data_IF_634494267069
#
_entry.id   IF_634494267069
#
_cell.length_a   1.000
_cell.length_b   1.000
_cell.length_c   1.000
_cell.angle_alpha   90.00
_cell.angle_beta   90.00
_cell.angle_gamma   90.00
#
_symmetry.space_group_name_H-M   'P 1'
#
loop_
_entity.id
_entity.type
_entity.pdbx_description
1 polymer ?
#
# COMPACT_ATOMS: atom_id res chain seq x y z
N UNK A 1 17.96 18.48 -54.13
CA UNK A 1 17.40 18.14 -52.96
C UNK A 1 18.33 16.84 -53.07
N UNK A 2 19.55 17.07 -51.48
CA UNK A 2 19.69 15.84 -50.69
C UNK A 2 20.37 16.09 -49.40
N UNK A 3 19.35 15.82 -48.89
CA UNK A 3 19.96 15.87 -47.47
C UNK A 3 21.22 14.60 -46.85
N UNK A 4 22.37 15.19 -46.11
CA UNK A 4 23.18 14.32 -45.82
C UNK A 4 23.52 14.73 -44.54
N UNK A 5 22.35 13.87 -43.60
CA UNK A 5 22.23 13.38 -42.27
C UNK A 5 22.69 12.44 -41.67
N UNK A 6 24.49 12.25 -41.89
CA UNK A 6 24.47 10.66 -41.07
C UNK A 6 25.15 11.22 -39.39
N UNK A 7 24.45 10.90 -38.66
CA UNK A 7 25.08 10.41 -37.54
C UNK A 7 26.33 9.66 -37.29
N UNK A 8 27.50 10.08 -36.76
CA UNK A 8 28.33 9.38 -36.73
C UNK A 8 28.63 8.72 -35.58
N UNK A 9 29.19 7.59 -35.70
CA UNK A 9 29.48 6.21 -34.89
C UNK A 9 29.89 6.73 -33.33
N UNK A 10 30.81 7.66 -33.42
CA UNK A 10 31.53 8.00 -32.36
C UNK A 10 30.25 8.84 -32.15
N UNK A 11 29.55 8.90 -32.21
CA UNK A 11 28.52 10.17 -31.49
C UNK A 11 27.38 9.40 -31.23
N UNK A 12 26.92 8.70 -31.54
CA UNK A 12 25.94 7.40 -31.08
C UNK A 12 26.76 6.89 -29.80
N UNK A 13 28.03 6.70 -29.79
CA UNK A 13 29.00 6.06 -28.76
C UNK A 13 28.65 7.12 -27.49
N UNK A 14 29.36 8.25 -27.88
CA UNK A 14 29.13 9.18 -26.51
C UNK A 14 27.68 9.15 -25.80
N UNK A 15 26.24 9.56 -26.42
CA UNK A 15 25.49 9.69 -26.38
C UNK A 15 24.85 8.61 -25.37
N UNK A 16 25.40 7.37 -26.02
CA UNK A 16 25.03 6.04 -24.88
C UNK A 16 25.58 5.92 -23.55
N UNK A 17 27.17 6.73 -23.85
CA UNK A 17 27.53 6.58 -22.61
C UNK A 17 27.40 7.53 -21.58
N UNK A 18 26.86 9.02 -22.23
CA UNK A 18 26.23 9.67 -21.24
C UNK A 18 24.84 9.36 -20.77
N UNK A 19 24.55 8.79 -21.29
CA UNK A 19 22.70 8.43 -21.16
C UNK A 19 23.12 6.59 -19.83
N UNK A 20 24.02 5.54 -20.13
CA UNK A 20 24.25 4.95 -18.96
C UNK A 20 24.46 5.44 -17.90
N UNK A 21 25.37 6.57 -18.14
CA UNK A 21 26.08 7.18 -16.10
C UNK A 21 24.62 7.90 -15.62
N UNK A 22 23.86 8.57 -16.34
CA UNK A 22 22.26 9.27 -16.20
C UNK A 22 21.24 7.99 -15.40
N UNK A 23 21.37 7.08 -16.34
CA UNK A 23 20.55 5.50 -15.76
C UNK A 23 20.98 4.98 -14.70
N UNK A 24 22.00 5.08 -14.54
CA UNK A 24 22.72 4.56 -12.99
C UNK A 24 22.48 5.55 -11.67
N UNK A 25 22.19 6.66 -12.06
CA UNK A 25 21.60 7.28 -10.86
C UNK A 25 20.74 7.71 -11.02
N UNK A 26 19.80 7.44 -12.02
CA UNK A 26 17.82 7.82 -12.00
C UNK A 26 17.25 6.57 -11.37
N UNK A 27 17.97 5.00 -11.40
CA UNK A 27 17.52 3.78 -11.22
C UNK A 27 17.16 3.70 -9.87
N UNK A 28 17.95 3.40 -8.92
CA UNK A 28 17.69 3.84 -8.05
C UNK A 28 16.48 4.60 -6.74
N UNK A 29 16.28 6.36 -7.25
CA UNK A 29 16.06 6.68 -6.83
C UNK A 29 14.51 6.59 -7.02
N UNK A 30 13.99 6.06 -8.21
CA UNK A 30 12.86 5.99 -9.14
C UNK A 30 12.44 4.92 -8.43
N UNK A 31 12.91 3.51 -8.16
CA UNK A 31 12.30 2.54 -7.80
C UNK A 31 12.29 2.41 -6.18
N UNK A 32 12.36 3.42 -5.44
CA UNK A 32 11.83 4.04 -3.77
C UNK A 32 11.07 4.74 -4.09
N UNK A 33 10.78 5.82 -4.88
CA UNK A 33 9.82 6.48 -5.06
C UNK A 33 8.72 5.57 -5.12
N UNK A 34 8.38 4.84 -6.19
CA UNK A 34 7.88 3.81 -6.88
C UNK A 34 7.54 2.87 -5.55
N UNK A 35 8.18 2.21 -5.03
CA UNK A 35 7.75 1.66 -4.07
C UNK A 35 6.68 2.58 -2.91
N UNK A 36 7.28 3.78 -2.45
CA UNK A 36 6.73 4.48 -1.61
C UNK A 36 5.07 4.47 -1.97
N UNK A 37 4.98 5.03 -3.28
CA UNK A 37 3.88 5.03 -3.56
C UNK A 37 2.78 4.16 -3.96
N UNK A 38 3.40 2.53 -4.08
CA UNK A 38 2.54 1.44 -4.15
C UNK A 38 1.99 1.31 -2.73
N UNK A 39 3.35 1.15 -1.40
CA UNK A 39 2.37 1.16 0.08
C UNK A 39 1.48 2.20 0.14
N UNK A 40 1.53 3.28 -0.15
CA UNK A 40 0.29 4.07 0.47
C UNK A 40 -0.98 4.04 -0.41
N UNK A 41 -1.17 3.45 -1.69
CA UNK A 41 -1.99 2.99 -2.34
C UNK A 41 -2.72 1.92 -1.49
N UNK A 42 -1.77 0.80 -1.35
CA UNK A 42 -2.61 -0.45 -1.05
C UNK A 42 -2.79 0.03 0.83
N UNK A 43 -2.05 1.03 1.34
CA UNK A 43 -2.90 1.25 2.47
C UNK A 43 -4.29 2.23 2.71
N UNK A 44 -4.65 3.08 1.21
CA UNK A 44 -5.80 3.38 1.10
C UNK A 44 -6.57 2.73 0.94
N UNK A 45 -6.29 1.81 -0.13
CA UNK A 45 -7.19 0.40 -0.56
C UNK A 45 -7.69 -0.24 0.59
N UNK A 46 -6.77 -0.58 1.59
CA UNK A 46 -7.06 -0.91 2.72
C UNK A 46 -8.11 0.01 3.86
N UNK A 47 -8.18 0.91 3.70
CA UNK A 47 -8.72 2.19 4.24
C UNK A 47 -10.15 2.21 3.63
N UNK A 48 -10.38 2.43 2.38
CA UNK A 48 -11.67 1.79 1.63
C UNK A 48 -12.40 1.08 1.99
N UNK A 49 -11.78 0.30 2.11
CA UNK A 49 -12.22 -1.32 2.08
C UNK A 49 -12.90 -1.47 3.57
N UNK A 50 -12.26 -1.32 4.32
CA UNK A 50 -12.91 -1.59 6.18
C UNK A 50 -14.15 -0.51 6.25
N UNK A 51 -13.86 0.60 5.57
CA UNK A 51 -15.13 1.72 5.26
C UNK A 51 -16.44 1.18 4.84
N UNK A 52 -15.88 0.14 3.74
CA UNK A 52 -16.99 -0.37 2.81
C UNK A 52 -17.57 -1.44 3.71
N UNK A 53 -16.84 -2.31 3.78
CA UNK A 53 -17.61 -3.35 5.08
C UNK A 53 -17.65 -3.09 6.07
N UNK A 54 -17.81 -2.16 6.49
CA UNK A 54 -18.18 -1.54 7.85
C UNK A 54 -19.61 -0.75 7.46
N UNK A 55 -20.07 -0.07 6.46
CA UNK A 55 -21.34 0.14 5.77
C UNK A 55 -22.00 -1.27 5.69
N UNK A 56 -21.48 -1.72 4.97
CA UNK A 56 -21.79 -3.41 4.84
C UNK A 56 -22.90 -3.84 5.82
N UNK A 57 -21.69 -3.93 7.52
CA UNK A 57 -22.05 -4.84 8.68
C UNK A 57 -23.02 -4.16 9.04
N UNK A 58 -23.12 -2.86 8.66
CA UNK A 58 -24.11 -1.28 9.23
C UNK A 58 -25.20 -1.89 8.88
N UNK A 59 -25.54 -2.37 7.55
CA UNK A 59 -26.55 -2.30 6.82
C UNK A 59 -27.65 -3.70 6.86
N UNK A 60 -26.56 -4.71 6.67
CA UNK A 60 -26.91 -6.08 6.22
C UNK A 60 -26.89 -6.82 7.68
N UNK A 61 -26.66 -6.55 8.59
CA UNK A 61 -26.58 -7.05 10.01
C UNK A 61 -25.99 -8.24 10.31
N UNK A 62 -24.54 -8.05 9.68
CA UNK A 62 -23.69 -8.85 9.42
C UNK A 62 -22.37 -8.85 10.07
N UNK A 63 -21.83 -9.66 10.91
CA UNK A 63 -20.66 -9.40 11.33
C UNK A 63 -19.29 -9.59 10.52
N UNK A 64 -18.47 -8.91 9.95
CA UNK A 64 -17.18 -8.71 9.66
C UNK A 64 -15.89 -8.87 10.15
N UNK A 65 -14.95 -9.47 9.64
CA UNK A 65 -13.53 -10.03 10.18
C UNK A 65 -12.47 -9.51 8.89
N UNK A 66 -12.04 -8.84 9.19
CA UNK A 66 -10.98 -8.34 8.14
C UNK A 66 -9.89 -9.33 8.84
N UNK A 67 -8.78 -9.71 7.70
CA UNK A 67 -7.28 -10.34 8.45
C UNK A 67 -6.15 -9.84 7.32
N UNK A 68 -5.36 -10.28 7.74
CA UNK A 68 -3.82 -10.01 6.78
C UNK A 68 -2.82 -11.12 6.93
N UNK A 69 -2.73 -12.29 6.37
CA UNK A 69 -1.69 -12.78 5.31
C UNK A 69 -1.06 -12.52 4.67
N UNK A 70 0.22 -11.56 4.84
CA UNK A 70 1.41 -10.74 4.07
C UNK A 70 0.57 -10.00 2.68
N UNK A 71 0.85 -10.48 1.78
CA UNK A 71 0.11 -9.85 0.68
C UNK A 71 -1.32 -9.96 0.70
N UNK A 72 -2.08 -10.69 1.71
CA UNK A 72 -3.63 -11.53 0.94
C UNK A 72 -4.73 -10.43 2.48
N UNK A 73 -5.26 -9.54 2.04
CA UNK A 73 -6.34 -9.11 3.31
C UNK A 73 -7.82 -10.31 3.24
N UNK A 74 -8.18 -11.24 4.08
CA UNK A 74 -9.10 -12.00 4.11
C UNK A 74 -10.17 -11.13 4.87
N UNK A 75 -11.14 -11.16 3.89
CA UNK A 75 -12.89 -10.58 4.23
C UNK A 75 -13.57 -11.66 5.01
N UNK A 76 -14.11 -11.88 6.15
CA UNK A 76 -14.66 -12.68 6.16
C UNK A 76 -16.19 -12.22 7.06
N UNK A 77 -17.46 -13.22 6.66
CA UNK A 77 -18.62 -13.01 6.65
C UNK A 77 -19.42 -13.79 7.63
N UNK A 78 -20.03 -13.51 8.99
CA UNK A 78 -20.38 -14.14 9.94
C UNK A 78 -19.62 -15.68 10.11
N UNK A 79 -18.16 -15.58 10.01
CA UNK A 79 -17.56 -16.28 10.48
C UNK A 79 -16.99 -17.46 9.08
N UNK A 80 -17.39 -17.01 7.78
CA UNK A 80 -16.79 -17.55 6.75
C UNK A 80 -16.30 -16.73 5.52
N UNK A 81 -15.12 -16.88 5.03
CA UNK A 81 -14.45 -16.15 3.98
C UNK A 81 -15.03 -15.90 2.96
N UNK A 82 -15.41 -14.60 2.60
CA UNK A 82 -16.24 -14.00 1.37
C UNK A 82 -15.69 -14.04 0.30
N UNK A 83 -14.03 -13.34 0.96
CA UNK A 83 -13.32 -12.80 -0.46
C UNK A 83 -11.88 -12.49 0.01
N UNK A 84 -11.13 -12.17 -0.68
CA UNK A 84 -9.86 -12.57 -0.67
C UNK A 84 -9.14 -10.95 -1.78
N UNK A 85 -7.99 -10.29 -1.22
CA UNK A 85 -7.54 -8.95 -1.74
C UNK A 85 -6.17 -9.10 -2.03
N UNK A 86 -5.48 -9.17 -3.16
CA UNK A 86 -4.30 -8.93 -3.19
C UNK A 86 -3.67 -7.92 -3.25
N UNK A 87 -3.31 -7.63 -2.12
CA UNK A 87 -1.69 -6.15 -2.30
C UNK A 87 -0.86 -6.51 -2.81
N UNK A 88 0.13 -5.34 -3.14
CA UNK A 88 0.93 -4.82 -3.91
C UNK A 88 2.27 -5.48 -2.86
N UNK A 89 2.19 -4.82 -1.48
CA UNK A 89 2.89 -5.31 -0.66
C UNK A 89 2.39 -5.99 0.84
N UNK A 90 3.50 -6.19 1.05
CA UNK A 90 3.24 -7.07 2.62
C UNK A 90 2.72 -6.57 3.42
N UNK A 91 1.34 -6.46 4.46
CA UNK A 91 0.91 -5.76 5.51
C UNK A 91 0.65 -7.07 6.71
N UNK A 92 1.04 -6.43 7.89
CA UNK A 92 0.61 -7.18 9.17
C UNK A 92 -0.22 -6.64 9.86
N UNK A 93 -1.01 -7.29 10.74
CA UNK A 93 -1.74 -6.71 11.89
C UNK A 93 -2.67 -8.04 12.39
N UNK A 94 -3.00 -7.68 13.53
CA UNK A 94 -3.97 -8.65 13.91
C UNK A 94 -5.39 -8.94 13.46
N UNK A 95 -6.57 -9.64 13.56
CA UNK A 95 -7.66 -9.37 13.05
C UNK A 95 -8.25 -8.28 13.17
N UNK A 96 -9.28 -7.99 12.77
CA UNK A 96 -10.35 -6.84 12.81
C UNK A 96 -11.70 -7.01 12.51
N UNK A 97 -12.03 -6.84 13.59
CA UNK A 97 -13.46 -7.28 13.98
C UNK A 97 -14.61 -6.14 13.84
N UNK A 98 -15.88 -6.24 12.81
CA UNK A 98 -16.95 -5.03 12.83
C UNK A 98 -18.25 -5.87 13.33
N UNK A 99 -18.93 -5.34 14.36
CA UNK A 99 -19.89 -5.86 14.68
C UNK A 99 -21.03 -4.99 13.62
N UNK A 100 -22.09 -5.82 13.90
CA UNK A 100 -23.45 -5.54 13.26
C UNK A 100 -23.65 -4.30 13.76
N UNK A 101 -23.24 -3.13 14.59
CA UNK A 101 -23.11 -1.60 14.77
C UNK A 101 -22.56 -1.07 14.24
N UNK A 102 -21.47 -1.57 13.10
CA UNK A 102 -20.61 -0.96 12.40
C UNK A 102 -19.09 -0.48 13.54
N UNK A 103 -19.09 -0.89 14.77
CA UNK A 103 -17.92 -0.81 15.76
C UNK A 103 -16.93 -1.62 15.53
N UNK A 104 -15.80 -0.99 15.43
CA UNK A 104 -14.25 -1.91 15.08
C UNK A 104 -13.66 -2.21 16.18
N UNK A 105 -13.29 -3.05 16.35
CA UNK A 105 -12.74 -4.08 17.63
C UNK A 105 -11.18 -4.70 16.78
N UNK A 106 -10.07 -5.12 17.62
CA UNK A 106 -9.01 -5.77 17.41
C UNK A 106 -7.68 -5.02 17.37
N UNK A 107 -7.05 -4.99 16.01
CA UNK A 107 -5.79 -4.22 15.89
C UNK A 107 -5.56 -3.59 14.51
N UNK A 108 -4.70 -2.71 14.28
CA UNK A 108 -4.14 -1.52 13.14
C UNK A 108 -3.95 -2.34 12.40
N UNK A 109 -3.78 -2.23 10.79
CA UNK A 109 -2.93 -2.89 9.53
C UNK A 109 -2.03 -2.40 9.49
N UNK A 110 -0.68 -2.62 9.08
CA UNK A 110 0.19 -2.00 9.35
C UNK A 110 1.23 -2.28 8.28
N UNK A 111 2.35 -1.84 7.79
CA UNK A 111 3.46 -2.22 6.79
C UNK A 111 4.73 -1.58 7.12
N UNK A 112 5.67 -2.25 7.23
CA UNK A 112 7.10 -2.10 8.20
C UNK A 112 7.96 -1.38 7.30
N UNK A 113 7.35 -0.19 6.66
CA UNK A 113 8.57 1.02 5.81
C UNK A 113 9.31 1.30 5.62
N UNK A 114 9.70 1.22 7.33
CA UNK A 114 11.02 1.78 8.06
C UNK A 114 12.16 0.84 7.78
N UNK A 115 11.80 -0.24 8.13
CA UNK A 115 12.64 -1.08 7.88
C UNK A 115 13.74 -1.19 6.14
N UNK A 116 13.18 -0.69 5.45
CA UNK A 116 13.26 -0.41 3.92
C UNK A 116 13.80 0.75 3.65
N UNK A 117 13.84 1.89 4.50
CA UNK A 117 14.59 3.15 4.43
C UNK A 117 13.59 4.18 3.23
N UNK A 118 12.28 3.61 3.37
CA UNK A 118 11.24 4.06 2.92
C UNK A 118 10.31 5.43 4.38
N UNK A 119 9.74 6.16 3.62
CA UNK A 119 9.28 7.12 4.37
C UNK A 119 7.74 8.17 3.78
N UNK A 120 6.86 6.72 3.63
CA UNK A 120 5.51 6.60 3.09
C UNK A 120 4.77 8.40 3.88
N UNK A 121 3.79 8.72 2.83
CA UNK A 121 2.90 9.65 3.90
C UNK A 121 1.72 8.69 4.61
N UNK A 122 1.33 7.59 4.56
CA UNK A 122 0.75 6.50 5.09
C UNK A 122 1.16 5.02 4.85
N UNK A 123 1.47 4.17 5.88
CA UNK A 123 1.85 2.71 5.94
C UNK A 123 0.74 1.76 6.82
N UNK A 124 0.03 2.26 7.27
CA UNK A 124 -0.62 2.48 8.58
C UNK A 124 -1.87 2.55 8.38
N UNK A 125 -3.17 1.73 8.95
CA UNK A 125 -4.49 2.06 9.18
C UNK A 125 -4.75 1.85 10.58
N UNK A 126 -4.58 2.78 11.56
CA UNK A 126 -5.20 2.83 13.05
C UNK A 126 -6.44 2.66 12.72
N UNK A 127 -7.49 1.96 13.82
CA UNK A 127 -8.95 1.58 14.06
C UNK A 127 -8.66 2.04 15.79
N UNK A 128 -9.90 3.03 16.12
CA UNK A 128 -10.71 3.03 17.07
C UNK A 128 -12.36 2.43 17.04
N UNK A 129 -12.78 2.38 17.88
CA UNK A 129 -14.10 1.80 18.41
C UNK A 129 -15.15 2.46 16.96
N UNK A 130 -15.20 3.36 16.81
CA UNK A 130 -16.03 4.38 15.99
C UNK A 130 -14.89 4.79 14.61
N UNK A 131 -13.51 4.84 14.76
CA UNK A 131 -12.83 5.59 13.50
C UNK A 131 -12.07 5.00 12.66
N UNK A 132 -12.17 4.89 11.82
CA UNK A 132 -10.64 4.61 11.22
C UNK A 132 -10.04 5.34 10.34
N UNK A 133 -8.55 5.62 10.37
CA UNK A 133 -7.79 6.68 10.23
C UNK A 133 -6.54 6.19 9.79
N UNK A 134 -6.20 6.70 8.43
CA UNK A 134 -4.61 6.87 7.98
C UNK A 134 -3.25 7.00 8.79
N UNK A 135 -2.39 6.97 8.79
CA UNK A 135 -0.98 7.20 9.65
C UNK A 135 0.35 6.41 9.48
N UNK A 136 1.08 6.50 9.87
CA UNK A 136 2.14 6.31 9.97
C UNK A 136 2.61 5.18 10.73
N UNK A 137 3.41 4.29 10.97
CA UNK A 137 3.79 2.77 11.63
C UNK A 137 5.12 3.60 12.09
N UNK A 138 5.07 3.74 13.52
CA UNK A 138 6.25 4.09 13.98
C UNK A 138 7.44 2.72 14.73
N UNK A 139 7.25 1.47 14.31
CA UNK A 139 7.62 0.52 14.88
C UNK A 139 6.88 -0.40 15.79
N UNK A 140 5.93 0.13 16.83
CA UNK A 140 5.36 -0.10 17.44
C UNK A 140 3.62 -0.21 17.49
N UNK A 141 3.56 1.39 16.83
CA UNK A 141 1.66 1.61 16.99
C UNK A 141 1.80 2.28 15.70
N UNK A 142 0.72 2.25 14.94
CA UNK A 142 0.21 3.03 14.10
C UNK A 142 -0.26 4.40 14.53
N UNK A 143 0.24 5.70 14.06
CA UNK A 143 0.18 7.09 14.83
C UNK A 143 -0.96 7.77 13.75
N UNK A 144 -1.87 8.00 13.60
CA UNK A 144 -2.58 8.60 13.45
C UNK A 144 -2.67 9.85 12.59
N UNK A 145 -2.55 10.77 11.53
CA UNK A 145 -2.15 11.97 10.67
C UNK A 145 -3.25 12.02 10.79
#
# INVERSE_FOLDING_TARGET
MMNRYGTTLIEVLVVITIMTILLAIAIPNYNKWHKRYSIENDTKQIYSLIQKERLKAFTQKISVSISVNGNILIVSENGATSYTVLLKNNFSGGPMDIDTRGTLSGSSIYHYSKQEGLVPQYDCVAIDDVRVKLGEYNGSKCVAK
#
